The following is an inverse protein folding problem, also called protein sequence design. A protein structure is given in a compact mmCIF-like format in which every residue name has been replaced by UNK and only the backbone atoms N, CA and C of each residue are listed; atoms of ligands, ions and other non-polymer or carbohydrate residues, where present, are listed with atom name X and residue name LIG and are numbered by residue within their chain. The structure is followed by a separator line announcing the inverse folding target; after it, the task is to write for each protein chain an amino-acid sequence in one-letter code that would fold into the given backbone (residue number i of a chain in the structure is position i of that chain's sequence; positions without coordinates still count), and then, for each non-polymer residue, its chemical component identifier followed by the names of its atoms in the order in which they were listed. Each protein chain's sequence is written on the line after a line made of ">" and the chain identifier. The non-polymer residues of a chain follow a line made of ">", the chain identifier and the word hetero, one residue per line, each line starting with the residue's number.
data_IF_982877853703
#
_entry.id   IF_982877853703
#
_cell.length_a   1.000
_cell.length_b   1.000
_cell.length_c   1.000
_cell.angle_alpha   90.00
_cell.angle_beta   90.00
_cell.angle_gamma   90.00
#
_symmetry.space_group_name_H-M   'P 1'
#
loop_
_entity.id
_entity.type
_entity.pdbx_description
1 polymer ?
#
# COMPACT_ATOMS: atom_id res chain seq x y z
N UNK A 1 3.00 -2.70 9.88
CA UNK A 1 4.50 -2.05 9.88
C UNK A 1 4.98 -1.60 11.34
N UNK A 2 6.19 -2.11 11.29
CA UNK A 2 7.43 -1.80 12.10
C UNK A 2 7.74 -0.46 12.15
N UNK A 3 8.98 -0.93 10.55
CA UNK A 3 9.75 0.19 10.23
C UNK A 3 9.80 -0.55 8.83
N UNK A 4 10.11 0.88 8.08
CA UNK A 4 10.65 0.67 7.12
C UNK A 4 11.90 1.67 6.29
N UNK A 5 13.40 1.20 5.61
CA UNK A 5 14.17 1.74 5.49
C UNK A 5 14.91 1.35 4.23
N UNK A 6 15.33 2.82 4.03
CA UNK A 6 15.97 2.85 2.71
C UNK A 6 17.40 3.44 2.55
N UNK A 7 18.01 3.10 1.47
CA UNK A 7 19.52 3.23 1.20
C UNK A 7 19.49 3.71 -0.40
N UNK A 8 20.26 4.53 -0.73
CA UNK A 8 20.63 5.35 -1.60
C UNK A 8 19.66 5.55 -3.13
N UNK A 9 18.59 5.76 -2.65
CA UNK A 9 17.24 5.70 -3.39
C UNK A 9 16.85 7.60 -4.01
N UNK A 10 17.01 7.95 -5.41
CA UNK A 10 16.29 9.40 -5.58
C UNK A 10 17.17 10.26 -4.37
N UNK A 11 16.79 11.13 -3.46
CA UNK A 11 17.28 12.00 -2.75
C UNK A 11 17.94 11.71 -1.65
N UNK A 12 17.90 10.32 -1.06
CA UNK A 12 18.08 9.50 0.09
C UNK A 12 19.79 9.04 -1.00
N UNK A 13 20.59 9.46 -0.15
CA UNK A 13 22.16 8.73 -0.31
C UNK A 13 22.15 7.57 1.18
N UNK A 14 22.23 7.98 2.22
CA UNK A 14 22.20 7.19 3.65
C UNK A 14 21.14 6.38 3.75
N UNK A 15 21.16 5.29 4.38
CA UNK A 15 19.87 4.93 5.02
C UNK A 15 18.96 5.58 6.30
N UNK A 16 18.00 5.41 5.77
CA UNK A 16 17.05 6.46 6.50
C UNK A 16 16.08 5.57 7.12
N UNK A 17 15.30 5.46 7.87
CA UNK A 17 14.53 4.27 8.47
C UNK A 17 12.73 5.41 8.99
N UNK A 18 12.04 5.09 8.85
CA UNK A 18 10.81 5.47 9.27
C UNK A 18 10.54 4.53 10.08
N UNK A 19 10.04 4.64 11.79
CA UNK A 19 9.94 3.52 12.56
C UNK A 19 8.65 4.28 13.27
N UNK A 20 7.23 2.86 13.49
CA UNK A 20 6.41 3.51 14.06
C UNK A 20 6.07 2.69 15.46
N UNK A 21 7.85 2.04 15.66
CA UNK A 21 7.20 2.29 17.04
C UNK A 21 7.24 2.87 17.86
N UNK A 22 6.27 2.95 19.44
CA UNK A 22 5.59 3.24 20.41
C UNK A 22 6.86 3.94 21.40
N UNK A 23 7.14 5.52 21.58
CA UNK A 23 8.32 5.84 22.36
C UNK A 23 7.52 5.80 24.04
N UNK A 24 8.10 6.55 24.90
CA UNK A 24 7.66 6.63 26.29
C UNK A 24 7.48 7.38 26.22
N UNK A 25 7.27 8.45 25.66
CA UNK A 25 6.41 9.51 24.79
C UNK A 25 5.00 9.86 24.74
N UNK A 26 4.12 10.31 25.75
CA UNK A 26 2.40 10.09 25.59
C UNK A 26 1.72 11.24 24.91
N UNK A 27 2.60 11.96 23.81
CA UNK A 27 1.34 13.11 23.80
C UNK A 27 0.20 13.30 22.98
N UNK A 28 0.07 12.09 22.79
CA UNK A 28 -0.81 12.05 21.90
C UNK A 28 -1.75 10.31 22.65
N UNK A 29 -2.38 10.23 23.30
CA UNK A 29 -2.74 9.25 23.81
C UNK A 29 -3.69 7.96 23.90
N UNK A 30 -4.39 8.33 22.58
CA UNK A 30 -4.86 7.52 21.32
C UNK A 30 -4.25 6.90 20.17
N UNK A 31 -2.99 7.36 20.23
CA UNK A 31 -2.22 7.51 18.65
C UNK A 31 -1.33 6.02 18.87
N UNK A 32 -1.74 4.97 19.69
CA UNK A 32 -1.11 3.53 19.43
C UNK A 32 -2.24 2.43 19.44
N UNK A 33 -1.72 1.18 19.09
CA UNK A 33 -2.25 0.17 19.77
C UNK A 33 -1.20 -0.75 19.92
N UNK A 34 -1.97 -2.10 20.92
CA UNK A 34 -1.27 -3.38 21.38
C UNK A 34 -1.08 -4.12 20.74
N UNK A 35 -0.05 -4.85 20.27
CA UNK A 35 0.12 -5.87 19.03
C UNK A 35 0.61 -7.24 20.29
N UNK A 36 -0.27 -8.19 20.46
CA UNK A 36 0.83 -9.29 21.14
C UNK A 36 1.46 -10.02 20.08
N UNK A 37 2.37 -10.62 20.85
CA UNK A 37 3.37 -11.68 19.75
C UNK A 37 3.10 -13.06 20.41
N UNK A 38 3.22 -13.46 19.31
CA UNK A 38 3.33 -15.13 19.37
C UNK A 38 4.26 -15.69 20.49
N UNK A 39 4.95 -15.07 20.98
CA UNK A 39 6.03 -15.21 22.64
C UNK A 39 5.19 -14.77 23.50
N UNK A 40 3.89 -14.46 23.05
CA UNK A 40 3.22 -13.64 24.78
C UNK A 40 3.66 -12.46 25.41
N UNK A 41 4.59 -11.46 24.51
CA UNK A 41 4.69 -10.40 24.59
C UNK A 41 4.14 -9.34 23.60
N UNK A 42 3.79 -8.32 24.76
CA UNK A 42 2.84 -7.39 23.85
C UNK A 42 4.22 -6.10 23.25
N UNK A 43 3.65 -5.65 22.30
CA UNK A 43 4.67 -4.54 21.39
C UNK A 43 3.39 -3.27 21.60
N UNK A 44 3.65 -2.25 21.81
CA UNK A 44 3.07 -1.25 21.67
C UNK A 44 3.62 -0.43 20.49
N UNK A 45 2.55 0.14 18.82
CA UNK A 45 3.03 0.20 17.37
C UNK A 45 2.01 1.70 17.37
N UNK A 46 2.76 2.90 16.41
CA UNK A 46 1.90 3.71 16.64
C UNK A 46 0.36 3.33 15.45
N UNK A 47 -0.57 4.07 15.50
CA UNK A 47 -1.76 4.01 14.55
C UNK A 47 -1.33 5.34 13.45
N UNK A 48 -0.71 6.14 13.64
CA UNK A 48 -0.50 6.78 12.58
C UNK A 48 0.94 7.57 12.91
N UNK A 49 1.74 8.43 11.97
CA UNK A 49 2.71 8.91 12.00
C UNK A 49 2.43 10.04 10.66
N UNK A 50 3.28 11.51 11.20
CA UNK A 50 2.95 12.48 9.95
C UNK A 50 4.45 13.12 9.77
N UNK A 51 4.98 12.88 8.24
CA UNK A 51 6.04 13.59 7.92
C UNK A 51 6.28 14.93 7.47
N UNK A 52 6.63 15.69 8.62
CA UNK A 52 6.68 17.17 8.01
C UNK A 52 8.64 17.95 7.56
N UNK A 53 8.38 18.55 6.77
CA UNK A 53 9.66 18.87 6.11
C UNK A 53 9.31 20.15 4.93
N UNK A 54 10.12 20.45 4.64
CA UNK A 54 10.51 22.04 3.89
C UNK A 54 10.50 21.30 2.39
N UNK A 55 10.24 21.85 1.36
CA UNK A 55 9.92 21.42 0.11
C UNK A 55 10.77 20.29 -0.17
N UNK A 56 10.77 19.63 -1.71
CA UNK A 56 12.26 19.00 -1.63
C UNK A 56 13.37 18.83 -0.62
N UNK A 57 12.27 18.30 0.35
CA UNK A 57 13.40 17.42 1.29
C UNK A 57 13.40 16.00 1.15
N UNK A 58 12.79 15.70 0.44
CA UNK A 58 12.65 14.06 0.30
C UNK A 58 11.58 13.25 0.61
N UNK A 59 10.75 13.70 1.08
CA UNK A 59 9.58 12.88 1.72
C UNK A 59 8.86 11.74 0.79
N UNK A 60 8.38 12.58 0.04
CA UNK A 60 7.63 12.11 -1.13
C UNK A 60 8.41 10.63 -1.51
N UNK A 61 9.85 11.01 -1.92
CA UNK A 61 11.30 10.01 -2.08
C UNK A 61 11.01 8.80 -0.89
N UNK A 62 10.31 8.89 -0.07
CA UNK A 62 10.51 7.50 0.87
C UNK A 62 9.05 7.17 0.71
N UNK A 63 8.16 7.70 0.22
CA UNK A 63 6.67 7.05 -0.18
C UNK A 63 6.62 6.72 -0.98
N UNK A 64 7.64 6.85 -2.11
CA UNK A 64 7.97 6.16 -3.17
C UNK A 64 8.97 5.09 -3.45
N UNK A 65 10.25 4.97 -2.30
CA UNK A 65 10.95 3.93 -1.88
C UNK A 65 9.78 2.61 -1.61
N UNK A 66 8.94 2.89 -0.93
CA UNK A 66 7.79 1.83 -0.30
C UNK A 66 6.88 1.67 -1.61
N UNK A 67 6.45 2.01 -2.44
CA UNK A 67 5.82 1.87 -3.53
C UNK A 67 6.78 1.14 -4.15
N UNK A 68 7.76 1.61 -4.60
CA UNK A 68 8.67 0.76 -5.57
C UNK A 68 8.87 -0.55 -4.86
N UNK A 69 9.29 -0.47 -3.54
CA UNK A 69 9.50 -2.17 -2.84
C UNK A 69 8.28 -3.04 -3.52
N UNK A 70 7.00 -1.89 -2.72
CA UNK A 70 6.07 -3.57 -3.04
C UNK A 70 5.61 -4.08 -4.59
N UNK A 71 5.84 -3.11 -5.40
CA UNK A 71 5.59 -2.99 -7.12
C UNK A 71 6.75 -3.95 -7.46
N UNK A 72 8.25 -4.03 -6.89
CA UNK A 72 8.99 -5.12 -7.42
C UNK A 72 9.03 -6.42 -6.50
N UNK A 73 7.94 -6.82 -5.02
CA UNK A 73 7.53 -7.48 -5.05
C UNK A 73 6.91 -8.53 -5.44
N UNK A 74 5.49 -7.90 -6.11
CA UNK A 74 5.03 -8.29 -6.71
C UNK A 74 5.02 -8.42 -8.30
N UNK A 75 5.73 -8.12 -8.74
CA UNK A 75 5.56 -8.19 -10.38
C UNK A 75 7.26 -8.65 -10.91
N UNK A 76 8.12 -8.62 -10.12
CA UNK A 76 9.62 -9.23 -10.24
C UNK A 76 9.35 -10.62 -11.00
N UNK A 77 9.06 -11.08 -10.68
CA UNK A 77 8.72 -12.68 -11.27
C UNK A 77 8.44 -12.96 -12.62
N UNK A 78 7.45 -11.74 -12.93
CA UNK A 78 7.34 -11.78 -14.58
C UNK A 78 8.45 -10.78 -15.22
N UNK A 79 9.22 -10.70 -14.97
CA UNK A 79 10.17 -10.00 -15.89
C UNK A 79 10.73 -10.68 -16.85
N UNK A 80 11.07 -10.53 -17.88
CA UNK A 80 11.77 -10.99 -19.12
C UNK A 80 13.17 -10.59 -18.74
N UNK A 81 14.35 -11.73 -18.58
CA UNK A 81 15.68 -12.27 -18.69
C UNK A 81 16.24 -10.54 -18.95
N UNK A 82 16.31 -10.26 -20.22
CA UNK A 82 16.67 -9.12 -20.75
C UNK A 82 15.79 -7.53 -20.16
N UNK A 83 14.73 -7.39 -19.12
CA UNK A 83 15.07 -6.31 -18.57
C UNK A 83 15.49 -6.48 -17.49
N UNK A 84 15.43 -4.87 -16.78
CA UNK A 84 16.19 -4.80 -16.21
C UNK A 84 15.30 -4.74 -14.42
N UNK A 85 15.67 -4.72 -13.21
CA UNK A 85 14.83 -4.59 -11.90
C UNK A 85 14.09 -2.92 -12.48
N UNK A 86 12.60 -2.93 -12.37
CA UNK A 86 11.68 -1.34 -12.52
C UNK A 86 12.21 -0.80 -11.33
N UNK A 87 11.88 0.69 -11.24
CA UNK A 87 11.47 1.82 -10.23
C UNK A 87 12.85 1.53 -9.28
N UNK A 88 14.06 1.27 -9.68
CA UNK A 88 15.24 1.43 -9.32
C UNK A 88 15.95 2.74 -9.72
N UNK A 89 15.94 3.99 -8.72
CA UNK A 89 16.45 4.75 -9.08
C UNK A 89 17.65 5.39 -7.86
N UNK A 90 18.84 5.13 -8.13
CA UNK A 90 19.80 5.53 -7.08
C UNK A 90 20.03 6.71 -7.28
N UNK A 91 20.68 7.20 -5.60
CA UNK A 91 21.13 8.89 -5.23
C UNK A 91 22.38 9.17 -6.98
N UNK A 92 21.79 10.26 -7.29
CA UNK A 92 22.61 10.51 -8.69
C UNK A 92 23.67 11.82 -8.70
N UNK A 93 23.40 12.04 -6.84
CA UNK A 93 24.25 13.75 -6.63
C UNK A 93 25.61 13.38 -6.30
N UNK A 94 26.26 12.15 -6.22
CA UNK A 94 27.11 11.39 -6.15
C UNK A 94 27.53 10.68 -6.72
N UNK A 95 29.05 10.25 -7.30
CA UNK A 95 29.68 9.55 -8.25
C UNK A 95 29.51 8.15 -7.77
N UNK A 96 29.67 8.05 -6.61
CA UNK A 96 30.41 6.83 -5.89
C UNK A 96 29.02 5.85 -5.73
N UNK A 97 27.57 6.67 -5.80
CA UNK A 97 26.34 6.03 -5.17
C UNK A 97 25.12 5.93 -6.59
N UNK A 98 26.14 6.33 -7.87
CA UNK A 98 25.43 5.95 -9.01
C UNK A 98 25.44 3.97 -9.40
N UNK A 99 26.40 3.64 -9.40
CA UNK A 99 26.96 2.01 -9.34
C UNK A 99 26.58 1.08 -7.91
N UNK A 100 26.28 1.51 -6.95
CA UNK A 100 25.64 1.08 -5.96
C UNK A 100 24.31 0.85 -5.88
N UNK A 101 24.00 -0.31 -5.06
CA UNK A 101 22.58 -0.47 -5.22
C UNK A 101 21.68 0.07 -4.62
N UNK A 102 20.46 -0.10 -4.37
CA UNK A 102 19.39 0.89 -3.77
C UNK A 102 19.06 -0.16 -2.95
N UNK A 103 19.04 -0.35 -1.52
CA UNK A 103 18.21 -1.21 -0.85
C UNK A 103 17.19 -0.88 0.01
N UNK A 104 16.04 -1.54 0.25
CA UNK A 104 14.82 -1.50 1.06
C UNK A 104 14.86 -2.53 1.63
N UNK A 105 14.14 -1.99 3.23
CA UNK A 105 14.06 -3.33 4.07
C UNK A 105 13.14 -3.10 5.30
N UNK A 106 12.15 -3.90 4.98
CA UNK A 106 10.81 -3.86 6.07
C UNK A 106 10.65 -4.82 6.98
N UNK A 107 10.36 -3.98 8.12
CA UNK A 107 9.95 -4.58 9.55
C UNK A 107 8.29 -4.69 9.89
N UNK A 108 7.91 -5.97 9.77
CA UNK A 108 6.43 -6.21 9.82
C UNK A 108 5.86 -6.70 10.99
N UNK A 109 5.03 -6.88 11.57
CA UNK A 109 3.97 -8.36 12.45
C UNK A 109 2.73 -8.67 11.46
N UNK A 110 2.68 -9.92 11.60
CA UNK A 110 1.33 -10.18 10.99
C UNK A 110 1.03 -11.78 11.81
N UNK A 111 0.15 -11.74 12.37
CA UNK A 111 -0.46 -12.64 13.30
C UNK A 111 0.58 -12.80 14.14
N UNK A 112 0.87 -11.82 15.12
CA UNK A 112 1.49 -11.97 16.72
C UNK A 112 2.98 -12.97 15.89
N UNK A 113 3.46 -12.49 14.66
CA UNK A 113 4.96 -13.04 13.66
C UNK A 113 5.54 -11.87 13.30
N UNK A 114 6.76 -11.71 13.94
CA UNK A 114 7.38 -10.59 13.28
C UNK A 114 8.30 -10.71 12.23
N UNK A 115 8.20 -10.47 10.94
CA UNK A 115 9.47 -10.26 9.73
C UNK A 115 10.07 -9.29 9.50
N UNK A 116 11.21 -9.69 9.13
CA UNK A 116 11.90 -8.36 9.02
C UNK A 116 12.55 -9.21 7.05
N UNK A 117 11.82 -8.41 5.72
CA UNK A 117 12.61 -8.57 4.32
C UNK A 117 12.84 -7.25 4.02
N UNK A 118 13.97 -7.23 2.93
CA UNK A 118 14.65 -6.95 2.54
C UNK A 118 15.47 -7.43 1.93
N UNK A 119 15.89 -6.53 0.41
CA UNK A 119 16.63 -6.54 -0.61
C UNK A 119 17.64 -5.59 -0.90
N UNK A 120 18.62 -6.05 -1.94
CA UNK A 120 19.46 -4.71 -2.36
C UNK A 120 19.09 -5.18 -3.99
N UNK A 121 19.07 -4.07 -5.41
CA UNK A 121 18.73 -4.02 -6.60
C UNK A 121 19.80 -3.10 -6.67
N UNK A 122 20.31 -3.61 -8.43
CA UNK A 122 20.50 -2.87 -9.36
C UNK A 122 19.33 -2.24 -10.38
N UNK A 123 19.53 -1.06 -11.17
CA UNK A 123 19.14 -1.49 -12.13
C UNK A 123 19.02 -2.71 -13.33
N UNK A 124 19.35 -3.48 -12.82
CA UNK A 124 19.89 -4.84 -13.91
C UNK A 124 19.49 -5.82 -12.60
N UNK A 125 19.59 -5.82 -12.13
CA UNK A 125 19.62 -6.94 -10.98
C UNK A 125 19.61 -7.13 -9.16
N UNK A 126 18.95 -8.05 -8.94
CA UNK A 126 18.97 -8.43 -7.56
C UNK A 126 20.06 -8.59 -6.71
N UNK A 127 20.85 -8.01 -5.82
CA UNK A 127 22.11 -8.26 -5.21
C UNK A 127 21.84 -9.01 -4.33
N UNK A 128 21.41 -8.68 -3.28
CA UNK A 128 21.07 -9.34 -2.05
C UNK A 128 19.49 -9.78 -1.77
N UNK A 129 19.14 -10.62 -0.96
CA UNK A 129 18.19 -10.65 -0.64
C UNK A 129 17.80 -11.63 0.73
N UNK A 130 17.25 -10.99 1.69
CA UNK A 130 16.67 -11.84 3.07
C UNK A 130 15.29 -11.57 3.57
N UNK A 131 14.97 -12.63 4.39
CA UNK A 131 14.35 -13.02 4.93
C UNK A 131 14.16 -13.85 6.73
N UNK A 132 14.13 -12.52 7.84
CA UNK A 132 14.00 -13.45 9.22
C UNK A 132 12.65 -13.39 9.50
N UNK A 133 12.27 -14.66 10.13
CA UNK A 133 10.93 -14.76 10.83
C UNK A 133 11.26 -14.89 12.19
N UNK A 134 10.43 -14.57 13.35
CA UNK A 134 10.63 -14.74 14.86
C UNK A 134 9.50 -14.90 15.34
N UNK A 135 8.87 -16.28 15.17
CA UNK A 135 8.09 -17.03 15.57
C UNK A 135 8.33 -17.24 17.62
N UNK A 136 9.21 -17.46 17.80
CA UNK A 136 9.82 -17.61 19.05
C UNK A 136 10.12 -16.52 19.82
N UNK A 137 10.49 -15.69 18.88
CA UNK A 137 11.33 -14.60 19.46
C UNK A 137 12.89 -14.38 19.12
N UNK A 138 13.35 -15.76 18.88
CA UNK A 138 14.24 -16.08 17.76
C UNK A 138 14.58 -16.39 16.69
N UNK A 139 15.37 -15.80 15.92
CA UNK A 139 15.58 -15.56 14.40
C UNK A 139 15.25 -16.28 13.74
N UNK A 140 14.66 -16.85 12.84
CA UNK A 140 14.50 -18.35 11.97
C UNK A 140 15.29 -17.46 9.89
N UNK A 141 15.71 -18.20 9.64
CA UNK A 141 16.54 -17.40 8.44
C UNK A 141 15.58 -18.39 7.23
N UNK A 142 15.04 -17.28 6.51
CA UNK A 142 14.04 -18.27 5.58
C UNK A 142 14.55 -17.76 3.71
N UNK A 143 15.14 -16.59 3.59
CA UNK A 143 15.54 -16.21 2.35
C UNK A 143 17.12 -15.69 2.47
N UNK A 144 17.98 -16.13 2.25
CA UNK A 144 19.78 -16.09 2.41
C UNK A 144 20.18 -15.99 0.79
N UNK A 145 19.92 -14.85 -0.07
CA UNK A 145 20.81 -14.66 -1.32
C UNK A 145 21.35 -13.78 -1.07
N UNK A 146 22.44 -13.95 -1.40
CA UNK A 146 24.23 -12.57 -1.82
C UNK A 146 24.64 -12.71 -3.47
N UNK A 147 24.89 -11.66 -3.55
CA UNK A 147 25.27 -11.61 -5.07
C UNK A 147 24.95 -12.35 -6.22
N UNK A 148 23.71 -11.84 -6.01
CA UNK A 148 22.45 -12.32 -7.41
C UNK A 148 22.26 -13.42 -7.31
N UNK A 149 23.82 -15.04 -7.18
CA UNK A 149 23.37 -16.41 -7.43
C UNK A 149 23.38 -16.98 -5.88
N UNK A 150 24.16 -16.05 -5.23
CA UNK A 150 24.97 -17.20 -3.66
C UNK A 150 24.09 -17.31 -3.03
N UNK A 151 23.55 -18.78 -1.89
CA UNK A 151 22.56 -19.07 -1.67
C UNK A 151 23.41 -19.65 -0.11
N UNK A 152 22.54 -18.85 1.78
CA UNK A 152 23.21 -19.16 2.38
C UNK A 152 22.06 -20.57 3.10
N UNK A 153 22.17 -20.56 4.58
CA UNK A 153 21.08 -21.45 5.15
C UNK A 153 20.26 -21.09 5.33
N UNK A 154 19.00 -21.36 4.51
CA UNK A 154 17.71 -21.38 5.34
C UNK A 154 17.05 -22.51 5.92
N UNK A 155 17.04 -22.40 7.15
CA UNK A 155 17.36 -22.85 8.28
C UNK A 155 15.80 -22.97 8.46
N UNK A 156 15.11 -22.45 8.20
CA UNK A 156 13.29 -21.81 9.02
C UNK A 156 12.64 -21.82 7.54
N UNK A 157 13.25 -22.37 6.51
CA UNK A 157 12.30 -22.62 5.01
C UNK A 157 12.66 -23.75 4.79
N UNK A 158 11.40 -24.65 4.76
CA UNK A 158 10.46 -26.08 4.26
C UNK A 158 10.25 -26.04 2.91
N UNK A 159 10.87 -27.12 1.91
CA UNK A 159 9.73 -27.02 0.70
C UNK A 159 10.81 -27.39 -0.47
N UNK A 160 10.06 -26.82 -1.68
CA UNK A 160 11.33 -27.41 -2.99
C UNK A 160 12.44 -26.11 -3.35
N UNK A 161 13.33 -25.58 -1.92
CA UNK A 161 14.29 -24.86 -2.05
C UNK A 161 15.00 -24.68 -3.19
N UNK A 162 15.67 -25.40 -4.33
CA UNK A 162 16.43 -25.85 -4.81
C UNK A 162 15.75 -25.07 -6.19
N UNK A 163 14.81 -26.11 -6.38
CA UNK A 163 13.35 -25.43 -7.63
C UNK A 163 13.53 -24.11 -7.49
N UNK A 164 13.13 -23.77 -6.58
CA UNK A 164 12.96 -21.93 -6.66
C UNK A 164 14.26 -21.33 -6.72
N UNK A 165 15.58 -22.03 -6.01
CA UNK A 165 16.46 -21.78 -6.30
C UNK A 165 16.99 -21.12 -8.13
N UNK A 166 17.07 -22.39 -8.77
CA UNK A 166 16.86 -22.68 -10.09
C UNK A 166 16.09 -21.84 -10.84
N UNK A 167 14.89 -21.74 -10.31
CA UNK A 167 13.95 -20.50 -11.55
C UNK A 167 14.04 -19.39 -11.01
N UNK A 168 14.65 -18.78 -9.89
CA UNK A 168 15.25 -17.48 -9.67
C UNK A 168 16.00 -16.85 -11.10
N UNK A 169 15.55 -15.62 -11.51
CA UNK A 169 16.42 -14.85 -12.32
C UNK A 169 16.89 -13.91 -11.62
N UNK A 170 18.08 -13.30 -12.12
CA UNK A 170 19.09 -12.59 -11.70
C UNK A 170 18.35 -10.93 -11.32
N UNK A 171 16.90 -10.87 -12.16
CA UNK A 171 16.30 -9.69 -12.01
C UNK A 171 14.70 -9.85 -11.07
N UNK A 172 14.85 -10.92 -10.66
CA UNK A 172 13.35 -11.52 -9.86
C UNK A 172 13.97 -11.43 -8.47
N UNK A 173 13.33 -11.53 -7.58
CA UNK A 173 12.96 -11.99 -6.02
C UNK A 173 12.48 -13.39 -6.11
N UNK A 174 13.68 -14.13 -4.62
CA UNK A 174 13.46 -15.42 -4.53
C UNK A 174 11.54 -15.39 -4.10
N UNK A 175 11.58 -14.05 -3.25
CA UNK A 175 10.50 -14.31 -2.24
C UNK A 175 9.11 -14.62 -3.80
N UNK A 176 9.03 -13.71 -4.71
CA UNK A 176 8.25 -13.85 -5.71
C UNK A 176 8.42 -15.19 -6.62
N UNK A 177 9.28 -15.59 -6.75
CA UNK A 177 9.47 -16.73 -7.71
C UNK A 177 8.87 -18.01 -6.43
N UNK A 178 9.45 -18.06 -5.09
CA UNK A 178 9.09 -19.39 -4.88
C UNK A 178 7.37 -19.33 -4.45
N UNK A 179 6.58 -17.90 -4.42
CA UNK A 179 5.45 -17.97 -4.04
C UNK A 179 4.41 -18.37 -5.15
N UNK A 180 5.19 -17.95 -6.31
CA UNK A 180 4.63 -18.78 -7.34
C UNK A 180 5.02 -20.22 -7.64
N UNK A 181 5.84 -20.56 -7.04
CA UNK A 181 6.07 -22.16 -7.13
C UNK A 181 4.99 -22.44 -5.71
N UNK A 182 4.45 -22.07 -5.47
CA UNK A 182 3.41 -22.49 -4.64
C UNK A 182 4.44 -22.76 -2.93
N UNK A 183 5.05 -21.80 -2.59
CA UNK A 183 5.26 -21.93 -1.01
C UNK A 183 4.48 -21.88 -0.05
N UNK A 184 4.22 -22.25 0.35
CA UNK A 184 3.23 -22.14 1.64
C UNK A 184 3.55 -20.99 2.64
N UNK A 185 4.72 -21.13 2.87
CA UNK A 185 5.22 -20.28 4.31
C UNK A 185 6.07 -18.54 3.75
N UNK A 186 6.33 -18.78 2.38
CA UNK A 186 6.47 -17.50 1.87
C UNK A 186 5.22 -16.94 1.21
N UNK A 187 4.53 -17.72 1.32
CA UNK A 187 3.08 -17.09 0.21
C UNK A 187 2.33 -16.35 1.76
N UNK A 188 2.40 -16.80 2.94
CA UNK A 188 2.30 -16.33 3.97
C UNK A 188 2.76 -14.87 4.42
N UNK A 189 4.41 -14.44 4.17
CA UNK A 189 4.76 -13.27 4.63
C UNK A 189 4.72 -12.44 3.08
N UNK A 190 4.55 -12.87 1.96
CA UNK A 190 4.06 -12.22 0.71
C UNK A 190 2.76 -11.58 1.09
N UNK A 191 1.67 -12.47 1.74
CA UNK A 191 0.20 -11.58 2.02
C UNK A 191 0.43 -11.02 2.94
N UNK A 192 1.51 -10.81 4.38
CA UNK A 192 1.63 -9.96 5.06
C UNK A 192 1.86 -8.42 4.33
N UNK A 193 3.07 -8.98 3.84
CA UNK A 193 3.29 -7.67 3.17
C UNK A 193 2.37 -6.90 2.04
N UNK A 194 1.91 -7.77 1.52
CA UNK A 194 0.32 -6.91 0.63
C UNK A 194 -0.67 -6.38 1.52
N UNK A 195 -0.82 -6.17 2.74
CA UNK A 195 -1.66 -5.41 3.68
C UNK A 195 -0.54 -4.06 3.94
N UNK A 196 0.51 -3.88 3.27
CA UNK A 196 1.00 -2.46 3.21
C UNK A 196 -0.17 -2.03 1.85
N UNK A 197 -0.88 -0.62 1.92
CA UNK A 197 -1.48 -0.23 0.98
C UNK A 197 -1.03 1.15 0.66
N UNK A 198 -0.21 1.37 -0.72
CA UNK A 198 -0.03 2.23 -1.17
C UNK A 198 -1.05 2.82 -2.45
N UNK A 199 -1.55 4.45 -1.76
CA UNK A 199 -2.83 4.63 -1.90
C UNK A 199 -2.43 5.73 -3.20
N UNK A 200 -1.35 5.73 -4.01
CA UNK A 200 -0.85 6.34 -4.90
C UNK A 200 -2.20 6.60 -6.42
N UNK A 201 -2.83 5.37 -6.59
CA UNK A 201 -3.01 5.29 -7.46
C UNK A 201 -4.77 5.57 -7.82
N UNK A 202 -4.95 6.91 -7.54
CA UNK A 202 -5.72 7.75 -7.73
C UNK A 202 -6.95 7.09 -9.04
N UNK A 203 -6.87 6.34 -9.82
CA UNK A 203 -8.33 5.93 -10.57
C UNK A 203 -8.69 4.97 -9.96
N UNK A 204 -7.98 4.14 -9.38
CA UNK A 204 -8.16 2.65 -8.76
C UNK A 204 -9.25 3.04 -7.05
N UNK A 205 -9.21 3.81 -6.93
CA UNK A 205 -9.77 4.78 -5.46
C UNK A 205 -11.65 4.88 -6.07
N UNK A 206 -12.03 5.56 -6.55
CA UNK A 206 -13.10 6.14 -7.12
C UNK A 206 -13.61 4.48 -7.30
N UNK A 207 -13.57 3.92 -8.52
CA UNK A 207 -13.99 2.72 -9.14
C UNK A 207 -14.14 1.80 -7.27
N UNK A 208 -13.28 1.51 -6.71
CA UNK A 208 -13.65 0.82 -5.53
C UNK A 208 -14.33 1.44 -4.27
N UNK A 209 -14.08 2.43 -4.40
CA UNK A 209 -15.59 2.97 -3.59
C UNK A 209 -16.96 2.43 -4.26
N UNK A 210 -17.10 2.65 -5.55
CA UNK A 210 -17.97 2.46 -6.09
C UNK A 210 -18.51 0.63 -6.40
N UNK A 211 -17.32 0.25 -6.68
CA UNK A 211 -17.86 -1.48 -6.31
C UNK A 211 -18.46 -1.64 -4.94
N UNK A 212 -17.51 -1.23 -3.94
CA UNK A 212 -17.91 -1.40 -2.41
C UNK A 212 -19.44 -0.95 -2.76
N UNK A 213 -19.73 -0.06 -2.55
CA UNK A 213 -21.26 0.54 -2.59
C UNK A 213 -22.03 -0.36 -3.64
N UNK A 214 -22.02 -0.69 -4.19
CA UNK A 214 -22.63 -2.02 -4.91
C UNK A 214 -22.81 -3.19 -4.59
N UNK A 215 -22.19 -3.53 -3.75
CA UNK A 215 -21.48 -5.24 -3.33
C UNK A 215 -22.68 -5.49 -2.37
N UNK A 216 -22.87 -4.31 -1.58
CA UNK A 216 -24.17 -4.50 -0.50
C UNK A 216 -24.86 -3.58 0.08
N UNK A 217 -26.32 -3.36 0.78
CA UNK A 217 -26.80 -2.25 1.08
C UNK A 217 -26.36 -1.53 2.51
N UNK A 218 -25.01 -2.39 3.46
CA UNK A 218 -24.42 -2.06 4.30
C UNK A 218 -23.17 -0.94 3.83
N UNK A 219 -22.71 -1.56 2.78
CA UNK A 219 -21.26 -1.27 2.43
C UNK A 219 -21.81 0.79 1.87
N UNK A 220 -22.84 0.66 1.29
CA UNK A 220 -23.21 2.07 0.88
C UNK A 220 -23.68 2.48 1.96
N UNK A 221 -24.63 2.04 3.28
CA UNK A 221 -24.76 2.45 4.12
C UNK A 221 -23.31 3.40 5.08
N UNK A 222 -22.52 2.27 5.45
CA UNK A 222 -20.79 2.65 5.63
C UNK A 222 -20.32 3.96 5.00
N UNK A 223 -20.35 4.12 3.77
CA UNK A 223 -19.94 5.17 2.92
C UNK A 223 -20.78 6.26 3.06
N UNK A 224 -21.79 6.17 2.93
CA UNK A 224 -22.79 7.31 3.45
C UNK A 224 -23.19 8.04 4.47
N UNK A 225 -22.68 7.17 5.90
CA UNK A 225 -22.30 7.37 7.01
C UNK A 225 -21.09 8.16 7.08
N UNK A 226 -19.48 7.64 6.32
CA UNK A 226 -19.00 8.81 6.37
C UNK A 226 -18.61 9.71 5.98
N UNK A 227 -19.73 9.98 4.86
CA UNK A 227 -19.44 11.20 3.78
C UNK A 227 -20.13 12.15 5.05
N UNK A 228 -21.37 11.88 6.11
CA UNK A 228 -22.06 12.63 6.60
C UNK A 228 -21.39 12.92 7.98
N UNK A 229 -20.98 12.04 8.14
CA UNK A 229 -19.57 12.23 9.76
C UNK A 229 -18.57 13.28 9.46
N UNK A 230 -17.91 13.20 8.26
CA UNK A 230 -17.12 13.98 7.69
C UNK A 230 -17.62 15.32 7.43
N UNK A 231 -18.97 15.81 7.87
CA UNK A 231 -19.78 17.07 7.57
C UNK A 231 -20.15 17.47 6.08
N UNK A 232 -20.10 16.65 5.04
CA UNK A 232 -20.67 16.35 3.56
C UNK A 232 -22.43 16.26 4.35
N UNK A 233 -22.95 17.32 3.59
CA UNK A 233 -24.55 17.41 3.41
C UNK A 233 -25.11 16.79 2.81
N UNK A 234 -24.62 15.57 2.05
CA UNK A 234 -25.59 14.39 1.27
C UNK A 234 -26.39 13.69 2.36
N UNK A 235 -27.35 13.83 1.93
CA UNK A 235 -29.00 12.63 2.44
C UNK A 235 -28.86 11.27 1.77
N UNK A 236 -28.57 11.09 0.73
CA UNK A 236 -28.11 10.18 -0.22
C UNK A 236 -26.76 10.11 -1.08
N UNK A 237 -26.71 8.62 -1.73
CA UNK A 237 -26.11 8.72 -2.73
C UNK A 237 -26.64 7.80 -4.15
N UNK A 238 -26.05 7.57 -5.33
CA UNK A 238 -26.61 6.47 -5.93
C UNK A 238 -25.29 6.19 -7.16
N UNK A 239 -25.28 4.97 -6.95
CA UNK A 239 -23.78 4.37 -8.27
C UNK A 239 -24.72 3.57 -9.29
N UNK A 240 -24.42 4.51 -10.10
CA UNK A 240 -24.92 3.55 -11.87
C UNK A 240 -24.02 2.90 -12.41
N UNK A 241 -23.69 1.72 -12.54
CA UNK A 241 -22.85 0.84 -13.25
C UNK A 241 -23.11 0.64 -14.91
N UNK A 242 -22.20 1.53 -15.52
CA UNK A 242 -22.19 1.20 -17.24
C UNK A 242 -21.35 0.59 -18.17
N UNK A 243 -21.49 -0.06 -18.87
CA UNK A 243 -20.84 -1.12 -19.95
C UNK A 243 -20.14 0.44 -20.67
N UNK A 244 -18.57 0.22 -20.43
CA UNK A 244 -17.84 1.22 -21.05
C UNK A 244 -18.15 0.96 -22.59
N UNK A 245 -18.61 1.66 -22.92
CA UNK A 245 -18.48 2.21 -24.62
C UNK A 245 -17.01 2.02 -25.42
N UNK A 246 -16.76 0.74 -25.96
CA UNK A 246 -15.59 0.91 -26.74
C UNK A 246 -15.34 1.89 -27.54
N UNK A 247 -16.19 2.65 -27.99
CA UNK A 247 -16.18 3.76 -29.58
C UNK A 247 -15.57 5.04 -28.52
N UNK A 248 -15.92 4.63 -27.06
CA UNK A 248 -15.71 6.13 -26.35
C UNK A 248 -14.20 6.24 -25.86
N UNK A 249 -13.30 5.18 -26.17
CA UNK A 249 -11.79 4.65 -25.46
C UNK A 249 -10.97 5.52 -26.53
N UNK A 250 -10.03 6.18 -26.26
CA UNK A 250 -8.87 6.84 -27.18
C UNK A 250 -8.41 5.86 -27.84
N UNK A 251 -8.30 5.54 -29.26
CA UNK A 251 -7.37 4.20 -29.84
C UNK A 251 -6.20 4.64 -28.54
N UNK A 252 -5.14 5.12 -28.57
CA UNK A 252 -3.99 5.18 -27.67
C UNK A 252 -4.33 4.97 -26.39
N UNK A 253 -5.45 4.66 -25.53
CA UNK A 253 -5.91 3.92 -24.48
C UNK A 253 -6.32 1.94 -24.74
N UNK A 254 -7.03 2.26 -25.63
CA UNK A 254 -7.00 0.52 -26.61
C UNK A 254 -5.98 0.05 -27.00
N UNK A 255 -5.25 0.80 -27.34
CA UNK A 255 -3.54 -0.23 -27.38
C UNK A 255 -2.79 -0.49 -26.09
N UNK A 256 -3.12 0.09 -25.13
CA UNK A 256 -2.40 0.13 -23.69
C UNK A 256 -2.96 -1.27 -23.21
N UNK A 257 -4.17 -1.06 -23.44
CA UNK A 257 -5.10 -2.40 -22.70
C UNK A 257 -4.89 -3.74 -23.08
N UNK A 258 -5.04 -3.35 -24.55
CA UNK A 258 -4.38 -4.59 -25.64
C UNK A 258 -3.02 -5.54 -24.99
N UNK A 259 -2.14 -4.69 -24.89
CA UNK A 259 -1.05 -4.94 -24.50
C UNK A 259 -1.06 -5.71 -23.08
N UNK A 260 -2.20 -5.08 -22.00
CA UNK A 260 -1.72 -5.82 -21.00
C UNK A 260 -2.97 -7.10 -20.87
N UNK A 261 -3.15 -7.27 -21.90
CA UNK A 261 -3.97 -8.30 -21.95
C UNK A 261 -5.94 -8.38 -21.42
N UNK A 262 -6.08 -6.84 -20.77
CA UNK A 262 -6.91 -7.01 -20.07
C UNK A 262 -8.09 -6.88 -21.40
N UNK A 263 -9.23 -7.40 -20.96
CA UNK A 263 -10.52 -7.72 -20.99
C UNK A 263 -11.59 -5.96 -20.77
N UNK A 264 -11.78 -5.34 -22.62
CA UNK A 264 -12.44 -4.30 -22.86
C UNK A 264 -14.09 -4.48 -22.05
N UNK A 265 -14.43 -5.79 -22.20
CA UNK A 265 -15.91 -6.03 -22.10
C UNK A 265 -16.15 -6.34 -20.41
N UNK A 266 -15.12 -5.96 -19.57
CA UNK A 266 -15.18 -6.29 -18.39
C UNK A 266 -15.10 -4.80 -17.67
N UNK A 267 -14.87 -4.04 -18.29
CA UNK A 267 -14.65 -2.57 -17.88
C UNK A 267 -15.90 -1.71 -17.65
N UNK A 268 -15.97 -1.14 -16.35
CA UNK A 268 -17.15 -0.61 -15.79
C UNK A 268 -17.46 0.40 -16.03
N UNK A 269 -17.73 1.32 -16.49
CA UNK A 269 -17.63 3.09 -15.82
C UNK A 269 -18.93 3.39 -14.52
N UNK A 270 -18.64 3.88 -13.76
CA UNK A 270 -19.57 4.47 -12.89
C UNK A 270 -20.05 6.03 -12.81
N UNK A 271 -21.32 6.03 -12.81
CA UNK A 271 -21.71 7.28 -12.90
C UNK A 271 -22.25 7.53 -11.03
N UNK A 272 -22.35 8.41 -10.55
CA UNK A 272 -22.62 8.68 -9.34
C UNK A 272 -23.21 9.83 -9.18
N UNK A 273 -24.58 10.02 -8.58
CA UNK A 273 -25.38 10.88 -8.35
C UNK A 273 -25.19 11.63 -7.07
N UNK A 274 -25.15 12.47 -6.26
CA UNK A 274 -25.15 13.08 -4.57
C UNK A 274 -26.41 13.44 -4.65
N UNK A 275 -27.15 12.87 -3.31
CA UNK A 275 -28.70 13.96 -3.06
C UNK A 275 -28.24 14.84 -2.30
N UNK A 276 -29.03 16.15 -1.96
CA UNK A 276 -29.09 16.93 -0.89
C UNK A 276 -31.05 17.05 -0.85
N UNK A 277 -30.99 17.42 0.84
CA UNK A 277 -32.32 18.43 0.53
C UNK A 277 -31.88 20.31 0.51
N UNK A 278 -32.89 20.19 -0.38
CA UNK A 278 -33.01 21.78 -0.57
C UNK A 278 -34.20 22.47 0.93
N UNK A 279 -33.43 23.95 1.24
CA UNK A 279 -34.20 24.51 2.40
C UNK A 279 -36.12 24.22 2.16
N UNK A 280 -36.19 24.24 1.08
CA UNK A 280 -38.14 23.69 0.55
C UNK A 280 -38.24 21.92 1.52
N UNK A 281 -37.60 21.36 1.70
CA UNK A 281 -37.44 20.47 1.45
C UNK A 281 -37.59 18.58 0.68
N UNK A 282 -37.07 19.29 -0.36
CA UNK A 282 -37.03 18.64 -1.96
C UNK A 282 -36.21 17.99 -1.75
N UNK A 283 -35.28 17.37 -2.58
CA UNK A 283 -34.57 16.40 -2.75
C UNK A 283 -33.82 16.41 -4.63
N UNK A 284 -32.90 17.02 -4.26
CA UNK A 284 -31.79 17.62 -5.28
C UNK A 284 -30.83 16.61 -5.77
N UNK A 285 -30.62 16.32 -6.93
CA UNK A 285 -29.35 15.59 -7.21
C UNK A 285 -28.13 16.22 -8.09
N UNK A 286 -27.45 16.47 -7.43
CA UNK A 286 -25.94 16.39 -8.45
C UNK A 286 -25.03 15.39 -9.07
N UNK A 287 -24.69 15.78 -10.19
CA UNK A 287 -23.69 14.83 -10.91
C UNK A 287 -22.76 15.13 -9.89
N UNK A 288 -22.12 13.75 -9.41
CA UNK A 288 -20.69 13.59 -9.01
C UNK A 288 -19.36 14.58 -9.89
N UNK A 289 -19.28 14.19 -11.26
CA UNK A 289 -17.86 14.65 -11.97
C UNK A 289 -18.45 16.24 -12.29
N UNK A 290 -19.30 16.54 -12.78
CA UNK A 290 -19.29 18.09 -13.14
C UNK A 290 -20.31 18.95 -11.94
N UNK A 291 -20.54 18.75 -10.86
CA UNK A 291 -21.14 19.48 -9.99
C UNK A 291 -20.85 19.35 -8.74
N UNK A 292 -20.25 18.30 -7.97
CA UNK A 292 -19.71 18.27 -6.82
C UNK A 292 -18.13 18.59 -6.99
N UNK A 293 -18.21 19.56 -5.16
CA UNK A 293 -16.71 20.48 -5.60
C UNK A 293 -15.44 19.48 -5.16
N UNK A 294 -14.58 19.79 -5.56
CA UNK A 294 -13.04 18.58 -5.51
C UNK A 294 -13.08 18.03 -4.18
N UNK A 295 -13.42 18.77 -2.96
CA UNK A 295 -13.05 18.17 -2.07
C UNK A 295 -14.00 17.14 -1.65
N UNK A 296 -15.46 17.25 -1.76
CA UNK A 296 -15.90 16.24 -1.95
C UNK A 296 -15.93 15.11 -2.84
N UNK A 297 -15.82 15.30 -3.95
CA UNK A 297 -14.71 14.30 -4.89
C UNK A 297 -13.71 13.28 -4.56
N UNK A 298 -12.84 14.18 -4.12
CA UNK A 298 -11.75 14.05 -3.57
C UNK A 298 -11.96 12.28 -2.41
N UNK A 299 -13.04 12.80 -1.56
CA UNK A 299 -13.35 12.54 -0.14
C UNK A 299 -14.28 11.50 -0.60
N UNK A 300 -15.05 11.01 -1.70
CA UNK A 300 -15.77 10.17 -1.92
C UNK A 300 -14.47 8.61 -2.55
N UNK A 301 -13.40 9.47 -3.10
CA UNK A 301 -12.28 8.29 -4.01
C UNK A 301 -11.70 7.64 -2.65
N UNK A 302 -11.99 8.63 -1.45
CA UNK A 302 -10.93 8.22 -0.21
C UNK A 302 -11.50 6.85 0.25
N UNK A 303 -13.09 7.16 0.43
CA UNK A 303 -14.28 6.54 1.42
C UNK A 303 -14.06 4.73 0.96
N UNK A 304 -14.24 4.46 0.15
CA UNK A 304 -13.93 3.08 -0.07
C UNK A 304 -12.83 2.56 0.37
N UNK A 305 -11.47 3.04 -0.08
CA UNK A 305 -10.20 2.50 0.18
C UNK A 305 -10.15 2.89 2.04
N UNK A 306 -10.42 3.47 2.33
CA UNK A 306 -10.05 3.97 3.91
C UNK A 306 -11.02 3.51 4.89
N UNK A 307 -12.14 2.84 4.52
CA UNK A 307 -12.91 1.87 5.25
C UNK A 307 -12.15 0.21 5.18
N UNK A 308 -11.52 0.05 4.15
CA UNK A 308 -11.23 -1.08 3.98
C UNK A 308 -9.90 -1.39 4.70
N UNK A 309 -9.21 -0.23 4.70
CA UNK A 309 -7.48 -0.14 5.50
C UNK A 309 -8.21 -0.83 6.92
N UNK A 310 -9.23 0.44 7.90
CA UNK A 310 -10.01 0.07 8.81
C UNK A 310 -10.07 -1.36 9.15
N UNK A 311 -11.02 -2.08 8.12
CA UNK A 311 -11.54 -3.33 8.35
C UNK A 311 -10.79 -4.68 8.20
N UNK A 312 -9.65 -4.08 7.85
CA UNK A 312 -8.71 -5.51 7.43
C UNK A 312 -7.69 -5.30 8.74
N UNK A 313 -7.01 -4.61 9.21
CA UNK A 313 -6.36 -3.77 10.13
C UNK A 313 -4.68 -3.62 8.64
N UNK A 314 -5.23 -2.99 7.29
CA UNK A 314 -3.96 -2.81 6.95
C UNK A 314 -3.27 -1.21 7.37
N UNK A 315 -1.89 -1.19 6.41
CA UNK A 315 -1.44 0.27 6.46
C UNK A 315 -1.64 1.05 5.54
N UNK A 316 -1.84 2.11 5.66
CA UNK A 316 -1.80 3.23 4.44
C UNK A 316 -1.17 4.14 4.86
N UNK A 317 -0.24 4.12 3.73
CA UNK A 317 1.05 4.83 2.97
C UNK A 317 0.28 6.11 2.11
N UNK A 318 0.27 7.25 2.83
CA UNK A 318 -0.47 8.71 1.19
C UNK A 318 0.56 9.68 1.43
N UNK A 319 0.69 10.52 0.40
CA UNK A 319 1.68 11.21 0.60
C UNK A 319 0.53 12.45 -0.21
N UNK A 320 0.52 14.19 0.87
CA UNK A 320 -0.19 15.24 0.67
C UNK A 320 -1.68 14.76 0.77
N UNK A 321 -2.31 14.22 2.28
CA UNK A 321 -3.08 13.98 2.33
C UNK A 321 -4.08 15.08 2.26
N UNK A 322 -3.17 16.36 2.78
CA UNK A 322 -3.95 17.55 3.07
C UNK A 322 -4.14 18.27 1.43
N UNK A 323 -3.66 17.64 0.87
CA UNK A 323 -4.05 18.61 -0.45
C UNK A 323 -5.88 18.42 -0.94
N UNK A 324 -5.80 19.72 -1.42
CA UNK A 324 -7.78 19.92 -1.84
C UNK A 324 -8.49 19.19 -0.72
N UNK A 325 -7.97 18.74 0.46
CA UNK A 325 -9.28 18.75 1.83
C UNK A 325 -8.96 19.45 2.91
N UNK A 326 -10.27 20.14 3.45
CA UNK A 326 -9.99 20.70 4.46
C UNK A 326 -9.39 20.42 5.71
N UNK A 327 -8.86 21.11 6.54
CA UNK A 327 -8.35 20.46 7.58
C UNK A 327 -8.71 19.82 9.00
N UNK A 328 -10.32 20.32 9.00
CA UNK A 328 -10.99 19.41 9.71
C UNK A 328 -11.14 18.33 9.34
N UNK A 329 -11.23 17.52 7.79
CA UNK A 329 -11.68 16.56 6.90
C UNK A 329 -10.22 15.75 7.41
N UNK A 330 -8.90 15.69 7.17
CA UNK A 330 -7.79 15.99 7.41
C UNK A 330 -7.77 15.45 8.76
N UNK A 331 -8.44 16.03 9.92
CA UNK A 331 -8.32 15.23 11.25
C UNK A 331 -9.17 14.46 11.30
N UNK A 332 -10.02 14.32 11.18
CA UNK A 332 -11.65 13.51 10.93
C UNK A 332 -10.94 12.37 10.39
N UNK A 333 -10.52 11.91 9.76
CA UNK A 333 -9.76 10.85 8.91
C UNK A 333 -8.40 10.23 9.54
N UNK A 334 -7.51 11.00 10.49
CA UNK A 334 -6.47 10.56 11.11
C UNK A 334 -7.43 10.12 12.52
N UNK A 335 -8.15 10.67 13.02
CA UNK A 335 -8.82 10.29 14.51
C UNK A 335 -9.52 9.15 14.33
N UNK A 336 -9.84 8.88 12.89
CA UNK A 336 -10.68 7.30 12.82
C UNK A 336 -9.44 6.15 13.03
N UNK A 337 -8.47 6.46 12.98
CA UNK A 337 -7.28 5.35 13.16
C UNK A 337 -6.85 5.67 14.85
N UNK A 338 -7.32 6.49 15.71
CA UNK A 338 -7.35 7.05 16.41
C UNK A 338 -8.28 6.75 17.68
N UNK A 339 -9.52 5.79 17.08
CA UNK A 339 -10.62 5.55 18.02
C UNK A 339 -10.72 3.82 17.91
N UNK A 340 -10.59 3.27 19.00
CA UNK A 340 -10.92 2.25 19.10
C UNK A 340 -11.94 1.50 18.96
N UNK A 341 -13.26 1.64 18.80
CA UNK A 341 -14.53 1.85 18.49
C UNK A 341 -14.72 1.28 16.80
N UNK A 342 -13.57 1.94 16.05
CA UNK A 342 -13.52 2.00 14.86
C UNK A 342 -12.46 1.13 14.47
N UNK A 343 -11.10 1.54 14.73
CA UNK A 343 -9.91 1.16 14.38
C UNK A 343 -9.65 -0.37 15.29
N UNK A 344 -10.71 -1.47 15.12
CA UNK A 344 -10.45 -2.30 15.74
C UNK A 344 -9.64 -3.66 15.27
N UNK A 345 -9.37 -3.41 13.96
CA UNK A 345 -8.17 -4.28 13.49
C UNK A 345 -6.81 -3.75 13.62
N UNK A 346 -6.61 -2.77 14.16
CA UNK A 346 -4.84 -2.00 14.09
C UNK A 346 -4.48 -1.63 13.25
N UNK A 347 -5.28 -0.96 11.93
CA UNK A 347 -5.03 -0.58 11.50
C UNK A 347 -4.11 0.56 11.60
N UNK A 348 -3.45 0.89 10.03
CA UNK A 348 -2.00 2.01 10.57
C UNK A 348 -1.92 3.38 9.10
#
# INVERSE_FOLDING_TARGET
>A
MLEFSITNFRSIKEKQTLSLLKTKKNELENNFTTVELSTGKALEVLNSAVIYGANASGKSNLVWALGAMLNIIDDSFGYQPNQGVKNIEPFLLSKESVGQPTEFELDLIDDGIRYVYGFSATQEKIIDEWLYQYPKGSPQNLIDRKSTTQWGVMSGLKGKKKIWQESTKDNSLFLSTAVQFNSELLSIVFSAINKLKDMYKEPLSFNFTCHKANESQENKRRILEFMQAAGIGIEDFSVLEEKVDEETIPDEFKKILKEKNMDLSKLKNFKVKMRYISNDGNIVSFDFQDQESDGTQKLFRLVGPWLDVLENGYCLVMDELHDSLHPKLVAYLVSMFHNPEINKNAAQ
#
